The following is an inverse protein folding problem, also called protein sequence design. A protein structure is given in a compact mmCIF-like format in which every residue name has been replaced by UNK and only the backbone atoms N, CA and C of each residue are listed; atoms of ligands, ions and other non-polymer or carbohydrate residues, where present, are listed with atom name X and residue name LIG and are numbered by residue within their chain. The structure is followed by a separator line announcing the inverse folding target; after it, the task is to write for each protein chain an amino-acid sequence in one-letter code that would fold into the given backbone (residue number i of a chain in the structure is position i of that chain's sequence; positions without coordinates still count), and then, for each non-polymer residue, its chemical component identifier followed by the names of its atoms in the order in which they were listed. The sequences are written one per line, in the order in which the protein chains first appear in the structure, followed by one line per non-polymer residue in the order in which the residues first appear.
data_IF_406751213964
#
_entry.id   IF_406751213964
#
_cell.length_a   1.000
_cell.length_b   1.000
_cell.length_c   1.000
_cell.angle_alpha   90.00
_cell.angle_beta   90.00
_cell.angle_gamma   90.00
#
_symmetry.space_group_name_H-M   'P 1'
#
loop_
_entity.id
_entity.type
_entity.pdbx_description
1 polymer ?
#
# COMPACT_ATOMS: atom_id res chain seq x y z
N UNK A 1 -142.84 -5.83 37.73
CA UNK A 1 -143.72 -5.74 36.60
C UNK A 1 -143.44 -7.07 35.88
N UNK A 2 -143.83 -7.84 35.51
CA UNK A 2 -143.65 -8.98 34.82
C UNK A 2 -144.86 -9.48 33.79
N UNK A 3 -144.76 -9.86 33.31
CA UNK A 3 -145.72 -10.72 31.53
C UNK A 3 -145.98 -12.10 31.97
N UNK A 4 -146.96 -12.32 32.21
CA UNK A 4 -147.66 -13.50 32.11
C UNK A 4 -147.29 -13.98 30.91
N UNK A 5 -147.65 -15.94 31.30
CA UNK A 5 -148.30 -16.49 29.99
C UNK A 5 -149.14 -16.20 29.00
N UNK A 6 -149.03 -15.99 27.77
CA UNK A 6 -149.85 -15.71 27.12
C UNK A 6 -149.54 -16.13 25.80
N UNK A 7 -150.28 -17.44 25.00
CA UNK A 7 -150.59 -17.62 23.63
C UNK A 7 -151.37 -17.09 23.05
N UNK A 8 -151.14 -17.07 21.22
CA UNK A 8 -151.68 -16.99 20.43
C UNK A 8 -152.99 -17.30 20.54
N UNK A 9 -154.18 -16.71 20.43
CA UNK A 9 -155.61 -17.33 20.94
C UNK A 9 -156.19 -17.39 19.13
N UNK A 10 -156.84 -18.73 18.78
CA UNK A 10 -157.40 -18.53 17.70
C UNK A 10 -158.65 -17.65 17.09
N UNK A 11 -159.37 -16.61 17.97
CA UNK A 11 -160.42 -15.59 18.21
C UNK A 11 -159.07 -14.30 18.32
N UNK A 12 -157.89 -13.97 18.06
CA UNK A 12 -157.32 -12.91 18.12
C UNK A 12 -156.84 -12.36 16.10
N UNK A 13 -157.79 -11.34 16.44
CA UNK A 13 -157.12 -10.72 14.86
C UNK A 13 -156.47 -10.73 14.16
N UNK A 14 -156.42 -11.44 13.04
CA UNK A 14 -155.78 -11.18 11.75
C UNK A 14 -154.81 -9.93 11.51
N UNK A 15 -153.78 -9.60 11.48
CA UNK A 15 -153.35 -8.51 10.67
C UNK A 15 -153.66 -7.74 9.65
N UNK A 16 -153.79 -6.93 9.28
CA UNK A 16 -154.21 -6.25 7.76
C UNK A 16 -153.28 -6.32 6.87
N UNK A 17 -154.20 -6.89 5.82
CA UNK A 17 -153.36 -6.85 4.46
C UNK A 17 -152.65 -7.91 4.81
N UNK A 18 -152.74 -8.88 5.68
CA UNK A 18 -151.56 -10.41 6.06
C UNK A 18 -150.08 -9.64 6.07
N UNK A 19 -149.75 -8.62 6.57
CA UNK A 19 -148.54 -7.98 6.70
C UNK A 19 -147.33 -8.65 7.68
N UNK A 20 -146.49 -8.79 7.57
CA UNK A 20 -145.91 -9.34 8.59
C UNK A 20 -145.73 -9.03 10.44
N UNK A 21 -146.15 -10.01 10.85
CA UNK A 21 -146.07 -9.83 12.33
C UNK A 21 -144.43 -9.38 12.79
N UNK A 22 -143.96 -8.51 13.71
CA UNK A 22 -142.71 -8.29 14.75
C UNK A 22 -141.97 -9.71 14.99
N UNK A 23 -143.42 -10.66 15.72
CA UNK A 23 -142.99 -11.95 16.05
C UNK A 23 -142.31 -12.69 15.23
N UNK A 24 -142.45 -12.29 13.64
CA UNK A 24 -141.36 -13.40 12.77
C UNK A 24 -139.93 -12.97 12.88
N UNK A 25 -139.70 -11.72 13.23
CA UNK A 25 -138.29 -11.25 13.04
C UNK A 25 -137.53 -11.13 14.23
N UNK A 26 -138.25 -11.24 15.92
CA UNK A 26 -137.66 -10.82 16.55
C UNK A 26 -137.39 -12.07 17.59
N UNK A 27 -136.31 -12.81 17.96
CA UNK A 27 -136.27 -13.72 19.14
C UNK A 27 -136.70 -13.10 20.75
N UNK A 28 -138.02 -13.38 20.88
CA UNK A 28 -138.50 -12.96 22.07
C UNK A 28 -138.81 -13.77 23.34
N UNK A 29 -139.01 -13.97 24.40
CA UNK A 29 -138.92 -14.67 25.50
C UNK A 29 -140.93 -14.89 24.89
N UNK A 30 -141.43 -16.00 25.30
CA UNK A 30 -142.68 -17.15 24.92
C UNK A 30 -144.03 -16.15 25.23
N UNK A 31 -143.73 -15.66 26.66
CA UNK A 31 -144.98 -14.33 27.54
C UNK A 31 -145.11 -13.76 26.37
N UNK A 32 -144.11 -12.86 25.77
CA UNK A 32 -144.57 -11.81 24.44
C UNK A 32 -145.06 -12.19 22.81
N UNK A 33 -145.16 -13.64 22.84
CA UNK A 33 -145.70 -13.93 21.69
C UNK A 33 -146.60 -13.62 21.26
N UNK A 34 -147.95 -13.31 22.02
CA UNK A 34 -149.09 -13.35 21.32
C UNK A 34 -149.40 -11.82 21.13
N UNK A 35 -148.69 -10.98 21.92
CA UNK A 35 -148.30 -9.59 21.48
C UNK A 35 -148.04 -9.14 20.36
N UNK A 36 -146.45 -9.85 20.00
CA UNK A 36 -145.64 -9.58 19.15
C UNK A 36 -146.48 -9.87 18.02
N UNK A 37 -147.58 -10.64 17.89
CA UNK A 37 -147.98 -11.28 17.02
C UNK A 37 -148.76 -9.85 16.14
N UNK A 38 -149.71 -9.27 17.43
CA UNK A 38 -150.31 -8.38 17.06
C UNK A 38 -149.91 -6.66 16.48
N UNK A 39 -148.55 -7.05 16.22
CA UNK A 39 -147.82 -5.68 15.63
C UNK A 39 -147.02 -5.87 14.25
N UNK A 40 -147.20 -5.44 13.43
CA UNK A 40 -147.26 -5.45 12.14
C UNK A 40 -146.44 -4.73 11.52
N UNK A 41 -145.30 -5.08 10.68
CA UNK A 41 -144.05 -4.68 10.11
C UNK A 41 -144.68 -3.97 8.91
N UNK A 42 -144.63 -2.38 8.31
CA UNK A 42 -144.63 -2.00 6.85
C UNK A 42 -143.92 -0.61 6.74
N UNK A 43 -143.78 -0.33 5.86
CA UNK A 43 -143.23 0.89 5.53
C UNK A 43 -143.63 1.73 5.50
N UNK A 44 -142.73 3.20 5.85
CA UNK A 44 -143.26 4.20 6.64
C UNK A 44 -144.64 4.94 5.91
N UNK A 45 -144.36 4.59 4.56
CA UNK A 45 -145.79 5.32 3.54
C UNK A 45 -147.22 4.47 3.87
N UNK A 46 -147.00 3.14 3.86
CA UNK A 46 -148.22 2.51 4.57
C UNK A 46 -149.17 2.66 5.44
N UNK A 47 -148.30 2.86 6.91
CA UNK A 47 -148.33 3.28 8.28
C UNK A 47 -149.86 4.17 8.43
N UNK A 48 -150.00 5.15 7.88
CA UNK A 48 -151.33 6.28 7.73
C UNK A 48 -152.57 5.80 6.96
N UNK A 49 -152.00 4.73 6.13
CA UNK A 49 -153.41 4.46 5.49
C UNK A 49 -153.58 3.01 5.64
N UNK A 50 -152.70 1.76 6.60
CA UNK A 50 -153.51 1.25 7.52
C UNK A 50 -153.89 0.97 8.98
N UNK A 51 -153.69 2.13 9.21
CA UNK A 51 -154.16 2.13 10.74
C UNK A 51 -155.64 2.33 11.13
N UNK A 52 -156.29 2.76 9.85
CA UNK A 52 -157.65 2.66 9.96
C UNK A 52 -158.40 1.14 9.95
N UNK A 53 -157.81 0.24 9.86
CA UNK A 53 -158.22 -1.04 9.51
C UNK A 53 -157.82 -1.89 10.78
N UNK A 54 -156.54 -1.58 11.87
CA UNK A 54 -156.59 -1.61 12.71
C UNK A 54 -157.53 -2.32 13.77
N UNK A 55 -157.64 -3.94 14.31
CA UNK A 55 -158.70 -4.05 15.54
C UNK A 55 -157.76 -3.45 16.79
N UNK A 56 -158.83 -3.35 17.67
CA UNK A 56 -158.46 -3.15 18.46
C UNK A 56 -157.20 -3.53 19.41
N UNK A 57 -156.20 -3.30 20.10
CA UNK A 57 -155.13 -3.66 20.50
C UNK A 57 -153.90 -3.96 19.63
N UNK A 58 -154.32 -3.73 18.24
CA UNK A 58 -153.25 -3.87 17.39
C UNK A 58 -152.11 -2.61 17.08
N UNK A 59 -151.31 -2.80 16.24
CA UNK A 59 -150.24 -1.71 16.08
C UNK A 59 -149.15 -1.96 14.85
N UNK A 60 -148.79 -1.05 13.99
CA UNK A 60 -147.89 -1.47 12.85
C UNK A 60 -146.52 -0.33 13.29
N UNK A 61 -145.15 -0.61 13.16
CA UNK A 61 -144.31 -0.53 13.31
C UNK A 61 -143.40 -0.44 12.20
N UNK A 62 -142.88 1.10 11.45
CA UNK A 62 -142.06 0.48 10.42
C UNK A 62 -140.53 0.47 11.07
N UNK A 63 -139.70 0.10 10.11
CA UNK A 63 -138.36 -0.10 9.87
C UNK A 63 -137.59 0.95 10.48
N UNK A 64 -137.87 2.10 10.14
CA UNK A 64 -137.15 3.26 10.60
C UNK A 64 -137.62 4.03 12.36
N UNK A 65 -138.51 2.94 12.90
CA UNK A 65 -139.22 3.15 13.85
C UNK A 65 -139.84 3.83 14.24
N UNK A 66 -141.15 4.16 12.79
CA UNK A 66 -142.31 5.03 13.71
C UNK A 66 -143.14 3.93 13.82
N UNK A 67 -144.45 4.25 14.64
CA UNK A 67 -145.53 3.61 15.43
C UNK A 67 -147.02 4.28 15.31
N UNK A 68 -147.80 3.49 14.65
CA UNK A 68 -149.10 3.44 14.81
C UNK A 68 -150.14 2.52 15.42
N UNK A 69 -151.04 2.89 15.77
CA UNK A 69 -151.98 2.10 16.89
C UNK A 69 -153.82 2.25 16.38
N UNK A 70 -154.35 1.63 16.61
CA UNK A 70 -155.12 1.51 16.28
C UNK A 70 -156.33 2.81 16.94
N UNK A 71 -156.13 3.33 18.13
CA UNK A 71 -156.44 4.28 18.38
C UNK A 71 -156.26 5.66 18.07
N UNK A 72 -155.69 5.72 16.96
CA UNK A 72 -155.36 6.70 16.18
C UNK A 72 -153.97 7.63 16.70
N UNK A 73 -153.25 6.98 17.81
CA UNK A 73 -152.04 7.31 18.18
C UNK A 73 -150.54 6.92 17.33
N UNK A 74 -150.27 8.02 16.52
CA UNK A 74 -148.70 8.04 15.70
C UNK A 74 -147.56 8.56 16.79
N UNK A 75 -146.63 7.99 16.51
CA UNK A 75 -145.20 8.59 16.84
C UNK A 75 -144.48 8.56 15.50
N UNK A 76 -143.77 9.27 15.11
CA UNK A 76 -142.99 9.65 14.12
C UNK A 76 -141.60 8.89 14.13
N UNK A 77 -140.87 8.69 13.03
CA UNK A 77 -139.34 7.96 14.13
C UNK A 77 -138.27 9.07 14.13
N UNK A 78 -138.59 10.42 14.18
CA UNK A 78 -138.11 11.15 14.21
C UNK A 78 -137.66 11.85 16.11
N UNK A 79 -138.42 10.86 17.12
CA UNK A 79 -137.50 10.90 18.32
C UNK A 79 -137.34 9.53 19.15
N UNK A 80 -135.77 9.55 18.99
CA UNK A 80 -135.19 8.22 19.51
C UNK A 80 -135.50 8.22 21.32
N UNK A 81 -136.17 6.97 20.94
CA UNK A 81 -136.69 6.92 22.45
C UNK A 81 -135.24 5.97 22.36
N UNK A 82 -135.26 6.25 24.38
CA UNK A 82 -134.00 5.40 25.05
C UNK A 82 -134.18 4.35 24.80
N UNK A 83 -134.65 3.33 24.31
CA UNK A 83 -134.71 1.92 23.88
C UNK A 83 -133.75 1.86 22.75
N UNK A 84 -134.37 2.49 21.48
CA UNK A 84 -133.56 2.65 20.69
C UNK A 84 -131.99 2.98 20.84
N UNK A 85 -131.47 3.94 21.35
CA UNK A 85 -129.89 4.05 21.47
C UNK A 85 -129.68 2.98 22.55
N UNK A 86 -130.09 2.54 23.17
CA UNK A 86 -129.37 1.38 24.41
C UNK A 86 -129.51 -0.30 23.13
N UNK A 87 -130.31 -0.15 22.30
CA UNK A 87 -130.33 -1.32 20.99
C UNK A 87 -128.98 -0.85 20.33
N UNK A 88 -128.79 0.98 19.55
CA UNK A 88 -127.86 1.25 18.64
C UNK A 88 -126.33 0.88 19.56
N UNK A 89 -126.74 0.90 20.92
CA UNK A 89 -125.02 1.41 21.38
C UNK A 89 -124.71 -0.75 21.80
N UNK A 90 -126.02 -1.42 21.91
CA UNK A 90 -125.08 -2.19 22.05
C UNK A 90 -125.04 -3.46 20.80
N UNK A 91 -125.98 -3.04 19.52
CA UNK A 91 -125.12 -3.31 18.20
C UNK A 91 -124.18 -2.83 17.78
N UNK A 92 -123.57 -1.30 18.03
CA UNK A 92 -122.01 -1.34 17.57
C UNK A 92 -121.29 -1.79 19.11
N UNK A 93 -121.36 -2.21 20.61
CA UNK A 93 -120.65 -2.51 21.17
C UNK A 93 -120.65 -4.16 21.09
N UNK A 94 -121.45 -4.71 20.14
CA UNK A 94 -120.98 -6.36 19.33
C UNK A 94 -120.34 -6.00 18.30
N UNK A 95 -120.32 -5.08 17.51
CA UNK A 95 -119.46 -4.45 16.46
C UNK A 95 -118.10 -4.37 16.87
N UNK A 96 -118.04 -3.63 17.95
CA UNK A 96 -116.41 -3.49 18.45
C UNK A 96 -116.21 -4.31 19.55
N UNK A 97 -116.59 -5.27 19.41
CA UNK A 97 -115.86 -6.33 20.08
C UNK A 97 -115.72 -7.04 19.35
N UNK A 98 -116.40 -7.34 18.44
CA UNK A 98 -115.63 -8.36 16.94
C UNK A 98 -115.10 -8.00 16.67
N UNK A 99 -114.82 -6.45 16.27
CA UNK A 99 -113.37 -5.70 15.80
C UNK A 99 -112.35 -6.15 16.79
N UNK A 100 -112.76 -5.77 17.62
CA UNK A 100 -111.26 -5.83 18.54
C UNK A 100 -111.18 -7.59 19.01
N UNK A 101 -112.01 -8.27 19.11
CA UNK A 101 -111.52 -9.77 19.01
C UNK A 101 -110.47 -10.31 17.25
N UNK A 102 -111.08 -9.58 16.16
CA UNK A 102 -110.43 -9.71 15.22
C UNK A 102 -108.81 -9.48 14.96
N UNK A 103 -108.72 -7.97 15.24
CA UNK A 103 -107.33 -7.30 15.78
C UNK A 103 -106.27 -7.39 16.38
N UNK A 104 -107.07 -8.32 17.99
CA UNK A 104 -106.41 -8.93 18.95
C UNK A 104 -105.57 -10.59 18.51
N UNK A 105 -106.53 -11.20 17.47
CA UNK A 105 -106.03 -12.28 16.58
C UNK A 105 -104.87 -11.87 16.08
N UNK A 106 -104.99 -11.05 14.64
CA UNK A 106 -103.81 -10.82 13.94
C UNK A 106 -102.56 -9.97 14.81
N UNK A 107 -102.77 -9.69 15.66
CA UNK A 107 -101.67 -8.52 16.72
C UNK A 107 -101.10 -9.91 17.06
N UNK A 108 -102.06 -11.54 17.99
CA UNK A 108 -101.38 -12.20 18.25
C UNK A 108 -100.18 -13.11 16.79
N UNK A 109 -101.05 -13.11 15.72
CA UNK A 109 -100.42 -13.84 14.98
C UNK A 109 -98.96 -13.11 14.35
N UNK A 110 -99.15 -11.72 14.40
CA UNK A 110 -98.14 -11.07 13.60
C UNK A 110 -96.81 -11.38 14.99
N UNK A 111 -97.04 -11.50 16.04
CA UNK A 111 -96.15 -11.22 17.48
C UNK A 111 -95.51 -12.85 17.08
N UNK A 112 -96.42 -13.76 17.02
CA UNK A 112 -95.78 -15.54 17.12
C UNK A 112 -94.75 -15.23 15.48
N UNK A 113 -95.70 -14.97 14.60
CA UNK A 113 -94.41 -14.45 12.91
C UNK A 113 -93.07 -13.90 13.83
N UNK A 114 -93.12 -12.95 14.19
CA UNK A 114 -91.80 -12.19 14.82
C UNK A 114 -90.55 -12.89 15.32
N UNK A 115 -91.96 -13.64 16.49
CA UNK A 115 -90.69 -14.38 17.31
C UNK A 115 -90.37 -15.78 16.47
N UNK A 116 -90.74 -16.19 16.12
CA UNK A 116 -90.25 -17.29 14.88
C UNK A 116 -89.38 -16.60 14.27
N UNK A 117 -89.85 -15.53 13.46
CA UNK A 117 -88.22 -15.24 12.37
C UNK A 117 -87.25 -14.43 12.99
N UNK A 118 -87.51 -13.74 14.24
CA UNK A 118 -86.01 -13.24 15.26
C UNK A 118 -85.64 -14.50 16.02
N UNK A 119 -85.87 -15.69 16.36
CA UNK A 119 -85.18 -16.92 16.74
C UNK A 119 -84.45 -17.44 15.23
N UNK A 120 -84.98 -17.51 13.83
CA UNK A 120 -84.46 -18.01 12.88
C UNK A 120 -83.39 -17.11 12.58
N UNK A 121 -83.59 -15.95 12.73
CA UNK A 121 -82.22 -14.99 12.41
C UNK A 121 -81.27 -14.84 13.56
N UNK A 122 -81.20 -15.12 14.58
CA UNK A 122 -80.24 -15.66 16.10
C UNK A 122 -79.89 -17.05 15.14
N UNK A 123 -80.97 -18.41 14.95
CA UNK A 123 -80.07 -19.23 14.73
C UNK A 123 -79.29 -18.91 13.53
N UNK A 124 -79.45 -18.68 12.51
CA UNK A 124 -78.51 -18.26 11.27
C UNK A 124 -77.02 -17.32 11.66
N UNK A 125 -77.87 -16.48 11.88
CA UNK A 125 -76.44 -15.93 12.24
C UNK A 125 -75.25 -16.47 13.38
N UNK A 126 -76.06 -17.22 14.06
CA UNK A 126 -74.79 -18.17 15.06
C UNK A 126 -74.33 -19.42 14.21
N UNK A 127 -75.32 -19.85 13.12
CA UNK A 127 -74.94 -21.14 12.35
C UNK A 127 -73.70 -20.09 11.05
N UNK A 128 -74.16 -18.75 10.89
CA UNK A 128 -72.77 -18.22 9.79
C UNK A 128 -71.75 -18.27 10.40
N UNK A 129 -71.80 -17.65 12.09
CA UNK A 129 -70.54 -16.93 12.88
C UNK A 129 -69.78 -18.56 12.70
N UNK A 130 -69.92 -19.71 13.13
CA UNK A 130 -69.79 -20.80 13.87
C UNK A 130 -68.44 -21.34 12.44
N UNK A 131 -69.34 -21.81 11.48
CA UNK A 131 -69.15 -21.85 10.05
C UNK A 131 -67.99 -20.52 9.59
N UNK A 132 -67.82 -19.45 9.92
CA UNK A 132 -66.79 -18.99 9.11
C UNK A 132 -65.84 -19.04 10.46
N UNK A 133 -65.71 -19.34 11.49
CA UNK A 133 -64.86 -19.72 12.33
C UNK A 133 -63.97 -21.06 12.26
N UNK A 134 -65.26 -22.06 11.99
CA UNK A 134 -64.56 -23.49 11.78
C UNK A 134 -63.42 -23.23 9.94
N UNK A 135 -64.00 -22.04 9.34
CA UNK A 135 -63.24 -22.15 8.33
C UNK A 135 -62.03 -21.44 8.40
N UNK A 136 -61.42 -20.47 8.99
CA UNK A 136 -60.74 -19.99 9.51
C UNK A 136 -59.57 -20.91 10.47
N UNK A 137 -60.30 -21.63 11.14
CA UNK A 137 -59.45 -22.58 12.06
C UNK A 137 -59.21 -23.59 11.21
N UNK A 138 -59.75 -24.48 10.29
CA UNK A 138 -59.33 -25.12 9.05
C UNK A 138 -58.17 -24.69 8.14
N UNK A 139 -58.13 -23.26 7.61
CA UNK A 139 -57.07 -22.71 6.88
C UNK A 139 -55.89 -22.51 7.79
N UNK A 140 -55.99 -22.07 9.08
CA UNK A 140 -54.62 -22.51 9.87
C UNK A 140 -54.18 -23.62 9.73
N UNK A 141 -55.16 -24.68 10.31
CA UNK A 141 -54.72 -25.85 10.63
C UNK A 141 -54.14 -26.37 9.15
N UNK A 142 -54.56 -26.14 8.14
CA UNK A 142 -53.81 -26.19 6.96
C UNK A 142 -52.40 -26.20 6.57
N UNK A 143 -52.25 -24.34 6.90
CA UNK A 143 -51.06 -23.31 7.04
C UNK A 143 -50.00 -24.41 7.72
N UNK A 144 -50.73 -24.51 9.27
CA UNK A 144 -49.99 -25.03 9.95
C UNK A 144 -49.10 -26.67 9.40
N UNK A 145 -50.10 -27.70 8.99
CA UNK A 145 -49.38 -28.62 8.22
C UNK A 145 -48.31 -28.52 7.07
N UNK A 146 -48.73 -28.14 5.97
CA UNK A 146 -48.37 -27.28 5.26
C UNK A 146 -46.63 -26.37 5.56
N UNK A 147 -46.39 -25.95 6.23
CA UNK A 147 -45.51 -25.36 7.10
C UNK A 147 -44.28 -26.87 7.57
N UNK A 148 -44.99 -27.66 8.29
CA UNK A 148 -44.92 -28.67 9.51
C UNK A 148 -43.98 -29.51 8.13
N UNK A 149 -44.57 -29.83 6.84
CA UNK A 149 -44.35 -30.29 5.80
C UNK A 149 -43.04 -29.83 5.18
N UNK A 150 -42.94 -28.65 4.68
CA UNK A 150 -41.98 -27.72 4.20
C UNK A 150 -40.77 -27.94 4.78
N UNK A 151 -40.89 -27.57 6.57
CA UNK A 151 -39.80 -28.05 7.24
C UNK A 151 -39.04 -29.51 7.55
N UNK A 152 -40.29 -30.69 7.48
CA UNK A 152 -39.67 -31.82 6.95
C UNK A 152 -38.96 -32.18 6.00
N UNK A 153 -39.38 -31.77 4.93
CA UNK A 153 -38.76 -32.20 3.45
C UNK A 153 -37.63 -31.48 3.81
N UNK A 154 -37.60 -30.05 4.02
CA UNK A 154 -35.97 -29.58 3.90
C UNK A 154 -35.18 -30.28 4.85
N UNK A 155 -35.32 -30.48 6.05
CA UNK A 155 -34.73 -31.53 7.01
C UNK A 155 -34.37 -32.62 6.44
N UNK A 156 -35.08 -33.55 5.81
CA UNK A 156 -34.68 -34.77 4.97
C UNK A 156 -33.90 -34.58 3.97
N UNK A 157 -33.92 -33.56 2.65
CA UNK A 157 -32.95 -32.75 1.96
C UNK A 157 -31.18 -32.15 2.14
N UNK A 158 -31.40 -32.13 3.94
CA UNK A 158 -30.17 -31.89 4.49
C UNK A 158 -29.48 -33.23 5.07
N UNK A 159 -30.25 -33.64 5.68
CA UNK A 159 -30.05 -35.53 6.01
C UNK A 159 -29.66 -36.03 4.95
N UNK A 160 -30.13 -35.98 3.86
CA UNK A 160 -29.68 -36.94 3.06
C UNK A 160 -28.51 -36.41 2.11
N UNK A 161 -28.08 -34.95 2.06
CA UNK A 161 -26.78 -34.66 1.59
C UNK A 161 -25.73 -34.91 2.79
N UNK A 162 -26.21 -34.20 4.25
CA UNK A 162 -25.03 -34.93 4.89
C UNK A 162 -24.58 -36.32 5.11
N UNK A 163 -25.53 -37.24 4.68
CA UNK A 163 -25.17 -38.56 4.61
C UNK A 163 -24.56 -38.99 3.75
N UNK A 164 -24.92 -38.50 2.06
CA UNK A 164 -24.20 -38.33 1.17
C UNK A 164 -22.52 -38.36 1.10
N UNK A 165 -22.44 -36.57 1.95
CA UNK A 165 -20.97 -36.93 2.10
C UNK A 165 -20.50 -37.45 2.81
N UNK A 166 -21.30 -37.59 3.91
CA UNK A 166 -20.04 -39.00 4.60
C UNK A 166 -20.12 -40.15 3.82
N UNK A 167 -20.85 -40.77 3.30
CA UNK A 167 -20.48 -42.06 2.44
C UNK A 167 -19.46 -41.68 1.43
N UNK A 168 -19.43 -40.50 0.92
CA UNK A 168 -18.33 -40.27 0.08
C UNK A 168 -17.27 -40.15 0.53
N UNK A 169 -16.83 -39.40 1.66
CA UNK A 169 -16.04 -39.15 2.83
C UNK A 169 -15.35 -40.86 2.93
N UNK A 170 -16.11 -41.57 3.81
CA UNK A 170 -16.14 -42.94 4.21
C UNK A 170 -15.15 -43.40 2.88
N UNK A 171 -15.42 -43.69 1.39
CA UNK A 171 -15.24 -44.40 0.65
C UNK A 171 -13.67 -43.78 0.45
N UNK A 172 -13.34 -42.47 0.52
CA UNK A 172 -12.26 -41.93 0.09
C UNK A 172 -11.10 -42.77 1.27
N UNK A 173 -11.63 -42.59 2.36
CA UNK A 173 -10.98 -43.06 3.90
C UNK A 173 -10.48 -44.70 3.71
N UNK A 174 -11.64 -45.34 3.25
CA UNK A 174 -10.94 -46.68 2.56
C UNK A 174 -10.15 -47.07 1.38
N UNK A 175 -10.32 -46.10 0.87
CA UNK A 175 -9.41 -46.52 -0.67
C UNK A 175 -7.77 -45.55 -0.20
N UNK A 176 -7.38 -44.56 0.68
CA UNK A 176 -6.28 -43.90 0.92
C UNK A 176 -5.91 -45.15 2.09
N UNK A 177 -6.46 -45.69 2.88
CA UNK A 177 -5.95 -46.62 3.34
C UNK A 177 -5.41 -48.08 2.97
N UNK A 178 -6.40 -48.52 2.07
CA UNK A 178 -5.77 -49.58 0.91
C UNK A 178 -4.72 -49.39 0.31
N UNK A 179 -4.48 -48.06 0.15
CA UNK A 179 -2.96 -47.37 -1.05
C UNK A 179 -2.36 -47.47 -0.08
N UNK A 180 -2.39 -47.00 0.91
CA UNK A 180 -1.21 -47.25 2.27
C UNK A 180 -0.49 -48.19 2.85
N UNK A 181 -1.72 -48.83 3.18
CA UNK A 181 -1.44 -50.72 3.47
C UNK A 181 -0.63 -51.34 2.99
N UNK A 182 -1.01 -51.28 1.02
CA UNK A 182 -0.75 -51.73 -0.61
C UNK A 182 1.10 -51.01 -0.23
N UNK A 183 1.28 -50.11 0.17
CA UNK A 183 2.60 -49.14 0.05
C UNK A 183 3.65 -49.54 0.97
N UNK A 184 2.84 -49.55 2.61
CA UNK A 184 3.29 -50.44 3.41
C UNK A 184 4.33 -51.73 4.14
N UNK A 185 3.47 -52.49 2.55
CA UNK A 185 3.80 -54.22 2.49
C UNK A 185 4.62 -54.29 1.15
N UNK A 186 4.58 -53.29 0.75
CA UNK A 186 5.59 -53.13 -0.58
C UNK A 186 7.01 -52.69 0.00
N UNK A 187 6.46 -51.50 0.62
CA UNK A 187 8.29 -51.01 1.62
C UNK A 187 9.01 -51.94 2.39
N UNK A 188 8.14 -52.86 3.25
CA UNK A 188 8.78 -53.86 4.17
C UNK A 188 8.80 -55.19 3.22
N UNK A 189 8.15 -55.66 2.25
CA UNK A 189 8.98 -56.46 1.10
C UNK A 189 10.76 -55.64 0.78
N UNK A 190 10.58 -54.21 0.46
CA UNK A 190 11.70 -54.00 -0.25
C UNK A 190 12.72 -53.70 0.47
N UNK A 191 12.40 -53.68 1.54
CA UNK A 191 13.29 -53.62 2.86
C UNK A 191 14.25 -55.14 3.34
N UNK A 192 13.33 -56.05 2.92
CA UNK A 192 13.25 -57.13 3.76
C UNK A 192 14.42 -57.76 2.49
N UNK A 193 14.46 -57.68 1.39
CA UNK A 193 15.24 -57.61 0.23
C UNK A 193 16.74 -56.72 0.02
N UNK A 194 16.49 -55.78 0.86
CA UNK A 194 17.47 -54.79 0.80
C UNK A 194 18.76 -55.73 0.97
N UNK A 195 19.58 -55.58 0.14
CA UNK A 195 21.06 -55.96 0.80
C UNK A 195 21.54 -55.35 2.03
N UNK A 196 22.25 -55.89 2.86
CA UNK A 196 23.29 -55.25 3.86
C UNK A 196 24.47 -54.59 3.19
N UNK A 197 24.23 -53.59 3.39
CA UNK A 197 25.32 -52.47 2.50
C UNK A 197 26.76 -52.23 3.41
N UNK A 198 26.24 -52.91 4.77
CA UNK A 198 27.83 -52.94 5.83
C UNK A 198 29.22 -53.59 4.96
N UNK A 199 29.18 -54.35 4.21
CA UNK A 199 30.35 -54.59 3.36
C UNK A 199 30.87 -53.02 2.58
N UNK A 200 30.07 -52.82 1.89
CA UNK A 200 29.98 -51.75 0.92
C UNK A 200 30.18 -50.36 1.61
N UNK A 201 29.80 -49.90 2.68
CA UNK A 201 30.18 -49.12 3.45
C UNK A 201 31.44 -49.17 4.11
N UNK A 202 31.57 -50.53 4.77
CA UNK A 202 32.95 -50.18 5.42
C UNK A 202 34.24 -50.44 3.65
N UNK A 203 33.73 -50.49 3.15
CA UNK A 203 35.27 -50.38 1.47
C UNK A 203 35.37 -49.02 1.52
N UNK A 204 34.27 -48.07 1.46
CA UNK A 204 34.16 -46.88 1.20
C UNK A 204 34.70 -46.10 2.30
N UNK A 205 34.57 -46.67 3.31
CA UNK A 205 35.18 -45.88 4.48
C UNK A 205 37.15 -45.77 4.63
N UNK A 206 37.09 -47.45 4.38
CA UNK A 206 38.51 -47.88 3.80
C UNK A 206 39.11 -46.98 3.04
N UNK A 207 38.59 -47.25 1.45
CA UNK A 207 38.97 -45.80 0.31
C UNK A 207 38.74 -44.73 0.73
N UNK A 208 38.16 -44.35 1.51
CA UNK A 208 38.25 -42.49 1.51
C UNK A 208 39.36 -42.26 2.40
N UNK A 209 39.77 -43.24 3.61
CA UNK A 209 40.66 -43.04 4.50
C UNK A 209 42.13 -43.48 4.10
N UNK A 210 42.05 -44.00 2.87
CA UNK A 210 43.57 -44.61 2.03
C UNK A 210 43.19 -42.86 1.26
N UNK A 211 42.74 -42.45 0.34
CA UNK A 211 42.42 -41.48 -0.54
C UNK A 211 43.10 -40.07 0.38
N UNK A 212 42.63 -40.38 1.80
CA UNK A 212 43.02 -39.06 2.79
C UNK A 212 44.52 -39.13 3.50
N UNK A 213 45.10 -40.34 3.52
CA UNK A 213 45.87 -40.58 3.72
C UNK A 213 47.24 -40.32 2.42
N UNK A 214 46.77 -40.59 1.30
CA UNK A 214 47.33 -40.13 0.14
C UNK A 214 47.62 -38.76 -0.17
N UNK A 215 46.47 -37.96 0.19
CA UNK A 215 46.52 -36.55 0.02
C UNK A 215 47.30 -35.88 1.03
N UNK A 216 46.98 -36.24 1.92
CA UNK A 216 48.09 -36.25 3.23
C UNK A 216 49.95 -36.06 2.71
N UNK A 217 50.41 -37.27 2.34
CA UNK A 217 51.89 -37.74 1.97
C UNK A 217 51.93 -37.03 0.87
N UNK A 218 51.20 -36.51 -0.33
CA UNK A 218 51.36 -35.46 -1.54
C UNK A 218 51.63 -34.12 -0.87
N UNK A 219 50.88 -33.92 -0.13
CA UNK A 219 50.92 -32.94 0.56
C UNK A 219 52.33 -32.06 1.47
N UNK A 220 52.76 -33.85 1.91
CA UNK A 220 53.82 -33.43 2.45
C UNK A 220 55.24 -33.32 1.36
N UNK A 221 55.20 -33.82 0.74
CA UNK A 221 56.04 -34.52 -0.82
C UNK A 221 56.40 -33.08 -1.21
N UNK A 222 55.14 -32.34 -2.00
CA UNK A 222 54.95 -31.01 -2.36
C UNK A 222 55.59 -29.98 -1.60
N UNK A 223 55.18 -29.86 -0.52
CA UNK A 223 55.87 -29.13 0.57
C UNK A 223 57.55 -29.08 0.51
N UNK A 224 58.13 -30.68 0.64
CA UNK A 224 59.56 -30.47 0.29
C UNK A 224 60.17 -30.46 -0.64
N UNK A 225 59.30 -30.47 -1.63
CA UNK A 225 59.22 -29.89 -3.07
C UNK A 225 59.86 -28.35 -3.31
N UNK A 226 58.50 -28.12 -3.05
CA UNK A 226 58.70 -26.32 -2.70
C UNK A 226 59.51 -25.99 -1.85
N UNK A 227 60.04 -26.70 -1.28
CA UNK A 227 61.21 -25.98 0.21
C UNK A 227 62.81 -26.25 -0.83
N UNK A 228 62.85 -27.18 -1.31
CA UNK A 228 64.03 -27.36 -2.33
C UNK A 228 64.35 -26.41 -3.25
N UNK A 229 63.29 -26.33 -3.84
CA UNK A 229 63.14 -25.23 -5.00
C UNK A 229 63.62 -23.83 -4.35
N UNK A 230 62.62 -23.62 -3.48
CA UNK A 230 62.90 -22.11 -2.72
C UNK A 230 64.72 -22.15 -2.33
N UNK A 231 64.91 -23.04 -1.73
CA UNK A 231 66.58 -22.64 -1.69
C UNK A 231 67.53 -22.91 -2.57
N UNK A 232 66.84 -24.33 -3.81
CA UNK A 232 67.95 -23.61 -5.29
C UNK A 232 68.04 -22.12 -5.52
N UNK A 233 66.29 -21.75 -5.63
CA UNK A 233 66.80 -20.30 -6.19
C UNK A 233 67.04 -19.21 -5.28
N UNK A 234 66.96 -19.40 -3.87
CA UNK A 234 67.96 -18.81 -3.28
C UNK A 234 69.38 -18.55 -3.21
N UNK A 235 69.98 -19.96 -3.60
CA UNK A 235 71.73 -20.00 -3.56
C UNK A 235 72.34 -19.47 -4.88
N UNK A 236 71.12 -20.00 -5.88
CA UNK A 236 71.56 -19.12 -7.59
C UNK A 236 71.26 -17.80 -7.90
N UNK A 237 70.50 -16.92 -6.70
CA UNK A 237 70.62 -15.69 -6.51
C UNK A 237 71.90 -15.49 -5.69
N UNK A 238 72.09 -15.75 -4.45
CA UNK A 238 72.86 -15.34 -3.67
C UNK A 238 74.83 -15.46 -4.70
N UNK A 239 75.08 -16.82 -5.36
CA UNK A 239 75.64 -16.76 -6.62
C UNK A 239 75.95 -15.56 -7.51
N UNK A 240 74.59 -15.28 -7.94
CA UNK A 240 74.45 -14.11 -8.37
C UNK A 240 75.47 -12.96 -8.28
N UNK A 241 74.83 -12.54 -6.94
CA UNK A 241 75.60 -11.27 -5.81
C UNK A 241 76.59 -11.45 -5.98
N UNK A 242 76.94 -12.58 -5.51
CA UNK A 242 78.90 -12.96 -5.31
C UNK A 242 79.45 -12.46 -6.82
N UNK A 243 79.01 -13.22 -7.64
CA UNK A 243 79.32 -12.88 -9.01
C UNK A 243 79.45 -11.47 -9.11
N UNK A 244 78.56 -10.79 -9.12
CA UNK A 244 78.54 -9.21 -9.54
C UNK A 244 79.09 -8.71 -8.19
N UNK A 245 79.39 -8.89 -7.01
CA UNK A 245 79.98 -8.26 -6.02
C UNK A 245 81.76 -8.70 -6.38
N UNK A 246 82.30 -9.48 -7.25
CA UNK A 246 83.62 -9.82 -7.32
C UNK A 246 83.92 -9.11 -8.40
N UNK A 247 83.20 -9.20 -9.04
CA UNK A 247 83.10 -8.41 -10.43
C UNK A 247 83.71 -6.45 -10.41
N UNK A 248 83.07 -6.50 -8.78
CA UNK A 248 82.90 -4.59 -8.72
C UNK A 248 83.78 -4.58 -7.98
N UNK A 249 84.86 -5.64 -7.13
CA UNK A 249 85.98 -5.65 -6.23
C UNK A 249 87.06 -5.42 -7.77
N UNK A 250 86.99 -5.96 -8.46
CA UNK A 250 87.99 -6.37 -9.61
C UNK A 250 88.13 -5.38 -10.40
N UNK A 251 87.41 -4.88 -11.09
CA UNK A 251 87.07 -3.20 -11.44
C UNK A 251 87.62 -2.47 -10.43
N UNK A 252 87.21 -2.39 -9.61
CA UNK A 252 88.17 -1.55 -8.12
C UNK A 252 89.54 -1.55 -7.64
N UNK A 253 89.61 -2.42 -7.92
CA UNK A 253 91.25 -2.95 -7.93
C UNK A 253 92.21 -2.73 -9.12
N UNK A 254 91.41 -2.77 -10.36
CA UNK A 254 92.37 -2.55 -11.26
C UNK A 254 92.33 -1.04 -11.44
N UNK A 255 91.30 -0.32 -10.99
CA UNK A 255 90.90 1.07 -11.06
C UNK A 255 92.31 1.73 -10.07
N UNK A 256 92.00 1.45 -8.84
CA UNK A 256 93.29 1.45 -7.65
C UNK A 256 94.56 1.16 -8.18
N UNK A 257 94.95 0.34 -8.67
CA UNK A 257 96.31 -0.18 -9.23
C UNK A 257 96.47 0.90 -10.29
N UNK A 258 95.45 1.02 -11.55
CA UNK A 258 95.61 2.26 -12.57
C UNK A 258 96.03 3.61 -12.17
N UNK A 259 95.44 3.85 -10.91
CA UNK A 259 96.11 5.23 -10.10
C UNK A 259 97.17 5.56 -9.38
N UNK A 260 97.44 4.09 -8.80
CA UNK A 260 98.44 3.79 -8.25
C UNK A 260 99.85 3.57 -8.85
N UNK A 261 99.49 2.97 -10.03
CA UNK A 261 100.86 3.37 -11.10
C UNK A 261 100.86 4.99 -11.75
N UNK A 262 100.23 5.36 -12.07
CA UNK A 262 99.86 6.93 -12.45
C UNK A 262 100.50 7.78 -11.04
N UNK A 263 99.87 7.75 -9.89
CA UNK A 263 100.48 8.50 -8.67
C UNK A 263 101.95 8.10 -8.64
N UNK A 264 102.55 6.74 -8.77
CA UNK A 264 103.90 6.23 -9.12
C UNK A 264 104.76 7.22 -10.03
N UNK A 265 104.13 7.39 -11.20
CA UNK A 265 104.68 8.22 -12.50
C UNK A 265 105.33 9.71 -12.05
N UNK A 266 104.02 10.32 -11.82
CA UNK A 266 104.03 11.76 -11.16
C UNK A 266 105.23 11.98 -9.98
N UNK A 267 105.17 11.05 -8.58
CA UNK A 267 105.57 10.88 -7.39
C UNK A 267 107.33 10.65 -8.61
N UNK A 268 107.69 10.31 -9.59
CA UNK A 268 109.50 9.58 -9.98
C UNK A 268 109.43 10.82 -11.04
N UNK A 269 108.58 11.59 -11.56
CA UNK A 269 108.62 12.63 -12.01
C UNK A 269 109.07 14.16 -11.50
N UNK A 270 108.56 14.34 -10.49
CA UNK A 270 108.45 15.33 -9.01
C UNK A 270 109.42 14.81 -8.48
N UNK A 271 110.25 13.26 -8.57
CA UNK A 271 111.60 13.78 -7.60
C UNK A 271 113.01 13.51 -8.72
N UNK A 272 112.37 13.07 -9.78
CA UNK A 272 113.53 13.64 -10.98
C UNK A 272 113.68 15.36 -11.31
N UNK A 273 112.18 16.20 -11.08
CA UNK A 273 112.54 17.44 -10.76
C UNK A 273 113.47 18.16 -9.72
N UNK A 274 113.15 17.36 -8.64
CA UNK A 274 113.46 17.90 -7.50
C UNK A 274 114.96 18.01 -7.67
N UNK A 275 115.43 16.95 -7.78
CA UNK A 275 116.65 16.80 -8.03
C UNK A 275 117.41 17.56 -9.33
N UNK A 276 117.12 17.92 -10.17
CA UNK A 276 117.86 18.82 -11.30
C UNK A 276 117.57 20.05 -10.52
N UNK A 277 116.90 20.57 -9.71
CA UNK A 277 116.78 21.90 -9.15
C UNK A 277 117.68 21.57 -7.60
N UNK A 278 117.71 20.61 -7.33
CA UNK A 278 118.79 20.59 -5.96
C UNK A 278 120.10 21.52 -5.74
N UNK A 279 120.37 21.50 -6.95
CA UNK A 279 121.99 21.56 -7.15
C UNK A 279 121.86 22.96 -8.01
N UNK A 280 120.44 23.58 -8.51
CA UNK A 280 120.54 25.00 -9.01
C UNK A 280 120.53 26.36 -7.81
N UNK A 281 120.35 26.12 -6.65
CA UNK A 281 120.82 27.09 -5.77
C UNK A 281 122.24 27.56 -5.66
N UNK A 282 123.30 26.20 -5.73
CA UNK A 282 124.58 26.30 -5.67
C UNK A 282 125.33 26.53 -6.56
N UNK A 283 124.33 26.25 -7.84
CA UNK A 283 125.10 26.65 -9.12
C UNK A 283 125.11 28.13 -9.74
N UNK A 284 123.97 29.22 -8.96
CA UNK A 284 123.56 30.46 -9.27
C UNK A 284 124.61 30.56 -8.32
N UNK A 285 124.71 30.61 -6.44
CA UNK A 285 125.66 31.45 -6.06
C UNK A 285 127.49 30.87 -6.05
N UNK A 286 127.31 30.20 -7.16
CA UNK A 286 129.00 29.27 -7.48
C UNK A 286 129.19 30.48 -8.60
N UNK A 287 127.91 30.59 -9.92
CA UNK A 287 127.84 31.54 -10.54
C UNK A 287 128.08 32.96 -10.54
N UNK A 288 127.17 33.29 -9.19
CA UNK A 288 126.98 34.56 -8.44
C UNK A 288 128.59 35.00 -8.15
N UNK A 289 129.22 34.22 -7.25
CA UNK A 289 130.75 34.59 -6.96
C UNK A 289 131.95 34.80 -7.93
N UNK A 290 131.79 33.88 -9.00
CA UNK A 290 132.92 34.10 -10.51
C UNK A 290 132.53 35.15 -10.88
N UNK A 291 131.58 35.60 -11.15
CA UNK A 291 131.14 37.11 -11.70
C UNK A 291 131.86 38.10 -10.67
N UNK A 292 131.81 37.52 -9.43
CA UNK A 292 132.19 39.07 -8.37
C UNK A 292 133.46 38.84 -8.32
N UNK A 293 134.02 37.64 -8.55
CA UNK A 293 135.46 37.56 -8.62
C UNK A 293 136.17 38.22 -10.20
N UNK A 294 135.45 38.22 -11.48
CA UNK A 294 135.72 38.58 -12.44
C UNK A 294 135.92 40.09 -12.24
N UNK A 295 134.78 40.62 -11.82
CA UNK A 295 134.38 42.44 -11.40
C UNK A 295 135.55 43.00 -10.87
N UNK A 296 136.20 42.38 -9.75
CA UNK A 296 136.78 42.32 -9.05
C UNK A 296 138.51 42.25 -9.33
N UNK A 297 139.05 41.38 -10.41
CA UNK A 297 139.95 41.05 -11.60
C UNK A 297 139.62 42.76 -12.74
N UNK A 298 138.69 42.45 -13.41
CA UNK A 298 138.39 43.88 -14.14
C UNK A 298 138.54 44.92 -13.59
N UNK A 299 138.28 45.85 -12.59
CA UNK A 299 138.17 46.49 -11.56
C UNK A 299 140.18 46.59 -11.28
N UNK A 300 140.76 45.85 -10.86
CA UNK A 300 142.43 45.91 -10.37
C UNK A 300 142.89 46.30 -11.35
N UNK A 301 142.69 45.39 -12.45
CA UNK A 301 143.63 45.28 -14.13
C UNK A 301 143.19 47.21 -14.41
N UNK A 302 141.94 47.35 -14.28
CA UNK A 302 141.57 48.68 -14.83
C UNK A 302 142.38 50.09 -14.36
N UNK A 303 142.55 49.81 -12.90
CA UNK A 303 143.31 50.13 -11.94
C UNK A 303 144.83 50.81 -12.18
N UNK A 304 145.71 49.05 -12.33
CA UNK A 304 146.86 49.21 -12.90
C UNK A 304 147.12 49.72 -14.05
N UNK A 305 146.34 49.61 -15.02
CA UNK A 305 146.97 49.98 -16.17
C UNK A 305 146.36 51.91 -16.14
N UNK A 306 145.16 52.20 -15.39
CA UNK A 306 145.77 53.23 -15.19
C UNK A 306 146.81 54.38 -14.44
N UNK A 307 147.53 52.96 -13.12
CA UNK A 307 148.48 53.88 -12.79
C UNK A 307 149.53 53.69 -13.46
N UNK A 308 149.85 52.76 -14.50
CA UNK A 308 150.81 52.54 -15.43
C UNK A 308 151.12 53.88 -16.85
N UNK A 309 149.52 54.39 -17.08
CA UNK A 309 149.54 55.31 -18.18
C UNK A 309 149.40 56.50 -17.82
N UNK A 310 148.73 56.78 -16.27
CA UNK A 310 150.03 58.21 -15.46
C UNK A 310 151.34 58.14 -15.78
N UNK A 311 152.05 56.85 -15.27
CA UNK A 311 153.37 56.54 -14.47
C UNK A 311 154.29 57.25 -16.18
N UNK A 312 153.91 56.54 -17.58
CA UNK A 312 154.60 56.54 -19.13
C UNK A 312 154.37 57.75 -19.43
N UNK A 313 153.09 58.20 -19.00
CA UNK A 313 152.93 59.82 -19.66
C UNK A 313 153.79 61.14 -19.31
N UNK A 314 153.77 60.57 -17.76
CA UNK A 314 154.86 61.92 -16.88
C UNK A 314 156.13 61.94 -17.52
N UNK A 315 156.75 60.31 -17.88
CA UNK A 315 158.01 59.74 -17.75
C UNK A 315 158.45 60.50 -19.58
N UNK A 316 157.31 60.04 -20.66
CA UNK A 316 157.30 60.64 -21.42
C UNK A 316 157.25 62.11 -21.76
N UNK A 317 156.60 62.90 -21.02
CA UNK A 317 156.78 64.20 -20.74
C UNK A 317 158.40 65.21 -20.20
N UNK A 318 158.76 64.02 -19.24
CA UNK A 318 160.48 64.67 -19.06
C UNK A 318 161.24 64.23 -19.89
N UNK A 319 161.11 62.84 -21.02
CA UNK A 319 161.68 63.03 -21.78
C UNK A 319 161.92 63.82 -23.24
N UNK A 320 160.18 64.14 -23.44
CA UNK A 320 160.36 65.33 -24.46
C UNK A 320 161.24 67.12 -23.99
N UNK A 321 160.98 67.18 -22.68
CA UNK A 321 161.80 67.93 -22.44
C UNK A 321 163.40 68.26 -22.18
N UNK A 322 163.70 66.79 -22.07
CA UNK A 322 165.20 66.70 -22.43
C UNK A 322 165.54 66.86 -23.75
N UNK A 323 165.30 65.92 -24.14
CA UNK A 323 165.38 66.02 -26.03
C UNK A 323 165.63 67.15 -26.20
N UNK A 324 164.42 68.21 -26.12
CA UNK A 324 163.90 69.84 -26.86
C UNK A 324 165.10 70.36 -26.07
N UNK A 325 165.84 70.11 -24.88
CA UNK A 325 167.22 70.79 -24.62
C UNK A 325 168.63 70.37 -24.96
N UNK A 326 168.23 68.99 -25.42
CA UNK A 326 169.80 68.46 -26.69
C UNK A 326 169.72 68.75 -27.95
N UNK A 327 168.17 69.07 -28.62
CA UNK A 327 168.08 69.31 -29.24
C UNK A 327 168.84 71.20 -29.81
N UNK A 328 168.27 72.35 -29.18
CA UNK A 328 168.40 73.32 -28.72
C UNK A 328 170.40 72.89 -28.29
N UNK A 329 170.79 72.46 -28.12
CA UNK A 329 172.71 72.62 -27.59
C UNK A 329 173.34 72.00 -28.75
N UNK A 330 172.65 71.13 -29.67
CA UNK A 330 173.16 70.54 -31.15
C UNK A 330 172.76 71.53 -32.03
N UNK A 331 172.47 72.19 -32.49
CA UNK A 331 172.00 73.09 -32.84
C UNK A 331 172.81 74.40 -33.00
N UNK A 332 173.10 74.68 -31.86
CA UNK A 332 174.37 75.60 -30.99
C UNK A 332 175.57 75.17 -31.51
N UNK A 333 175.77 74.26 -31.54
CA UNK A 333 177.66 73.28 -31.58
C UNK A 333 177.42 73.57 -32.97
N UNK A 334 176.18 72.99 -33.69
CA UNK A 334 176.93 72.77 -35.39
C UNK A 334 176.85 74.55 -36.02
N UNK A 335 175.97 75.19 -35.41
CA UNK A 335 176.01 76.75 -35.97
C UNK A 335 177.43 76.70 -35.71
N UNK A 336 178.53 76.64 -34.60
CA UNK A 336 179.74 77.30 -34.27
C UNK A 336 180.63 76.17 -35.33
N UNK A 337 180.07 75.17 -36.02
CA UNK A 337 180.93 74.41 -36.64
C UNK A 337 181.01 74.85 -37.75
N UNK A 338 180.13 75.45 -38.92
CA UNK A 338 179.95 75.62 -40.01
C UNK A 338 180.58 77.05 -39.95
N UNK A 339 180.39 78.20 -38.90
CA UNK A 339 181.12 78.91 -39.49
C UNK A 339 182.62 78.93 -39.46
N UNK A 340 183.33 77.91 -38.33
CA UNK A 340 185.17 77.77 -38.61
C UNK A 340 185.14 76.88 -39.83
N UNK A 341 184.27 76.40 -40.45
CA UNK A 341 184.17 75.60 -41.94
C UNK A 341 184.58 76.53 -42.66
N UNK A 342 183.55 77.37 -42.93
CA UNK A 342 183.82 78.59 -43.96
C UNK A 342 185.20 79.41 -43.84
N UNK A 343 185.38 80.02 -42.92
CA UNK A 343 187.04 80.52 -42.54
C UNK A 343 188.24 79.57 -43.08
N UNK A 344 188.11 78.69 -43.21
CA UNK A 344 188.91 77.61 -43.92
C UNK A 344 188.79 77.37 -45.28
N UNK A 345 187.87 77.32 -46.02
CA UNK A 345 187.71 77.55 -47.42
C UNK A 345 187.84 78.73 -47.91
N UNK A 346 187.62 79.76 -47.30
CA UNK A 346 187.94 81.14 -48.01
C UNK A 346 189.41 81.34 -47.58
N UNK A 347 190.46 80.65 -46.93
CA UNK A 347 192.09 80.80 -46.81
C UNK A 347 192.49 80.09 -47.80
N UNK A 348 191.78 78.67 -48.18
CA UNK A 348 191.78 77.91 -49.19
C UNK A 348 191.65 78.47 -50.92
N UNK A 349 191.01 79.16 -50.91
CA UNK A 349 190.84 80.15 -52.14
C UNK A 349 192.03 81.42 -52.89
N UNK A 350 192.46 81.69 -51.22
CA UNK A 350 193.37 82.41 -50.95
C UNK A 350 194.72 81.64 -51.14
N UNK A 351 195.01 81.12 -51.59
CA UNK A 351 195.79 79.47 -51.79
C UNK A 351 195.86 79.63 -53.34
N UNK A 352 195.20 79.04 -54.47
CA UNK A 352 194.80 78.49 -55.32
C UNK A 352 195.25 79.60 -56.34
N UNK A 353 195.06 81.12 -56.50
CA UNK A 353 194.96 82.23 -57.50
C UNK A 353 196.30 82.52 -57.33
N UNK A 354 197.33 82.48 -56.09
CA UNK A 354 198.46 82.65 -56.34
C UNK A 354 199.25 81.46 -56.86
N UNK A 355 198.87 80.51 -57.65
CA UNK A 355 199.48 79.63 -58.84
C UNK A 355 199.59 79.80 -59.56
N UNK A 356 198.97 80.80 -60.16
CA UNK A 356 198.75 80.51 -61.48
C UNK A 356 198.88 81.87 -62.84
N UNK A 357 199.61 82.70 -62.36
CA UNK A 357 200.37 83.47 -63.64
C UNK A 357 201.75 84.43 -62.61
#
# INVERSE_FOLDING_TARGET
VHWGQSVIQPGDAALPESIASLASVVRAPAQLARRLAQIGIVEAGDGKRLQALLAPGQRLVSREGALWRWDGFTASADAPTAAAQRLAQKNRLAELNAEAVHATRILRQAEGALAHAEQALARASDAERNARQAGRDAQHGLDAARNALAEAEKAGGELSSRRAALDEARARIVDSHEETAAAFVEAEMLLQSAPDLGDLQLQLEQSAANVARDRATLADARAVHEGLRREAEARTRRLDAIGAERRNWLERAENASTQIAALGERKAEAEAERERLADAPDEIDAKRRALLSQLAEAESLRQAAGDRLQEAESKQSELDKAATSAIQSLAEARETRVRAEERLTAADERRLEVEAR
#
